data_IF_685765842285
#
_entry.id   IF_685765842285
#
_cell.length_a   1.000
_cell.length_b   1.000
_cell.length_c   1.000
_cell.angle_alpha   90.00
_cell.angle_beta   90.00
_cell.angle_gamma   90.00
#
_symmetry.space_group_name_H-M   'P 1'
#
loop_
_entity.id
_entity.type
_entity.pdbx_description
1 polymer ?
#
# COMPACT_ATOMS: atom_id res chain seq x y z
N UNK A 1 -45.26 26.66 23.89
CA UNK A 1 -44.48 25.39 23.71
C UNK A 1 -43.27 25.33 22.92
N UNK A 2 -43.16 26.13 21.93
CA UNK A 2 -42.41 26.32 21.09
C UNK A 2 -40.98 26.88 21.02
N UNK A 3 -40.50 27.46 22.38
CA UNK A 3 -39.17 27.66 22.56
C UNK A 3 -38.05 26.58 22.94
N UNK A 4 -39.00 25.30 23.68
CA UNK A 4 -38.60 24.33 24.26
C UNK A 4 -38.31 23.53 22.89
N UNK A 5 -38.99 22.76 21.86
CA UNK A 5 -39.07 22.25 20.58
C UNK A 5 -37.42 23.11 19.87
N UNK A 6 -37.65 24.00 19.93
CA UNK A 6 -36.42 24.71 19.24
C UNK A 6 -34.70 24.46 20.20
N UNK A 7 -34.94 24.82 21.44
CA UNK A 7 -33.44 24.28 22.19
C UNK A 7 -33.15 23.10 21.53
N UNK A 8 -34.32 21.70 21.88
CA UNK A 8 -34.03 20.74 21.66
C UNK A 8 -33.67 19.80 20.01
N UNK A 9 -34.07 20.92 18.93
CA UNK A 9 -33.69 21.23 17.97
C UNK A 9 -31.99 21.62 17.36
N UNK A 10 -31.92 22.89 18.14
CA UNK A 10 -30.52 23.23 18.66
C UNK A 10 -29.34 22.45 18.94
N UNK A 11 -29.81 21.38 20.18
CA UNK A 11 -29.05 20.53 20.60
C UNK A 11 -28.69 18.89 20.10
N UNK A 12 -29.60 18.90 19.28
CA UNK A 12 -29.84 17.82 18.52
C UNK A 12 -28.91 18.07 17.35
N UNK A 13 -29.00 18.97 16.39
CA UNK A 13 -28.32 19.77 15.39
C UNK A 13 -26.61 19.90 15.97
N UNK A 14 -26.04 20.17 17.18
CA UNK A 14 -25.25 20.60 17.47
C UNK A 14 -24.35 19.63 17.47
N UNK A 15 -24.97 18.69 18.12
CA UNK A 15 -24.83 17.33 18.78
C UNK A 15 -24.13 16.30 17.22
N UNK A 16 -25.58 16.39 16.85
CA UNK A 16 -25.11 15.62 14.98
C UNK A 16 -24.31 16.11 14.55
N UNK A 17 -24.34 17.74 14.02
CA UNK A 17 -22.85 18.34 13.67
C UNK A 17 -21.48 17.71 14.02
N UNK A 18 -21.30 17.82 15.26
CA UNK A 18 -20.08 17.54 15.99
C UNK A 18 -19.24 16.25 15.52
N UNK A 19 -20.47 15.20 15.60
CA UNK A 19 -20.08 13.99 15.53
C UNK A 19 -20.05 13.84 13.78
N UNK A 20 -20.49 14.30 12.86
CA UNK A 20 -20.38 14.43 11.21
C UNK A 20 -19.25 14.84 11.13
N UNK A 21 -18.59 15.99 11.62
CA UNK A 21 -17.13 16.84 11.44
C UNK A 21 -15.97 16.32 12.08
N UNK A 22 -16.43 15.46 13.34
CA UNK A 22 -15.06 14.59 13.60
C UNK A 22 -15.18 13.34 13.24
N UNK A 23 -15.87 12.54 12.66
CA UNK A 23 -15.86 11.30 12.05
C UNK A 23 -14.88 12.19 10.10
N UNK A 24 -15.62 13.09 9.59
CA UNK A 24 -14.77 13.96 8.61
C UNK A 24 -13.36 13.92 8.88
N UNK A 25 -12.78 14.21 10.04
CA UNK A 25 -11.56 14.64 10.26
C UNK A 25 -10.35 13.15 10.45
N UNK A 26 -11.36 13.07 10.79
CA UNK A 26 -10.95 10.91 10.76
C UNK A 26 -10.30 10.16 9.21
N UNK A 27 -11.70 10.63 8.34
CA UNK A 27 -11.42 10.46 7.39
C UNK A 27 -10.58 10.91 6.58
N UNK A 28 -10.37 12.54 6.74
CA UNK A 28 -8.99 12.79 5.70
C UNK A 28 -8.08 12.87 6.67
N UNK A 29 -7.66 12.68 7.55
CA UNK A 29 -5.99 12.62 8.13
C UNK A 29 -4.95 11.62 7.82
N UNK A 30 -4.17 12.35 7.51
CA UNK A 30 -3.16 11.63 6.92
C UNK A 30 -2.35 11.05 7.99
N UNK A 31 -2.08 9.53 7.93
CA UNK A 31 -0.61 9.14 8.77
C UNK A 31 0.56 9.99 8.50
N UNK A 32 1.49 9.99 10.53
CA UNK A 32 2.11 11.17 10.74
C UNK A 32 3.57 10.51 9.40
N UNK A 33 3.34 9.62 9.56
CA UNK A 33 4.93 8.87 8.58
C UNK A 33 5.17 9.28 6.97
N UNK A 34 3.61 8.88 6.36
CA UNK A 34 3.36 9.51 5.41
C UNK A 34 3.73 10.72 4.76
N UNK A 35 3.57 11.86 5.27
CA UNK A 35 4.09 13.36 5.33
C UNK A 35 5.72 13.63 5.65
N UNK A 36 6.23 12.81 6.07
CA UNK A 36 7.79 13.00 6.73
C UNK A 36 8.36 12.36 5.28
N UNK A 37 7.75 11.67 4.13
CA UNK A 37 8.33 11.38 3.33
C UNK A 37 8.44 11.66 1.98
N UNK A 38 8.03 13.38 2.00
CA UNK A 38 7.82 14.15 1.34
C UNK A 38 8.32 15.54 2.12
N UNK A 39 9.83 15.65 1.63
CA UNK A 39 10.77 16.71 1.63
C UNK A 39 10.20 18.33 1.60
N UNK A 40 8.88 18.84 1.41
CA UNK A 40 8.73 19.54 0.84
C UNK A 40 7.07 19.41 2.16
N UNK A 41 7.44 20.88 2.79
CA UNK A 41 6.15 21.42 3.79
C UNK A 41 4.87 21.78 2.94
N UNK A 42 5.21 22.52 1.39
CA UNK A 42 4.03 23.28 0.99
C UNK A 42 3.75 22.38 -0.39
N UNK A 43 3.67 21.24 -0.72
CA UNK A 43 2.93 20.12 -1.40
C UNK A 43 1.48 20.02 -1.51
N UNK A 44 1.18 20.72 0.12
CA UNK A 44 -0.59 20.42 -0.15
C UNK A 44 -1.42 21.39 -0.02
N UNK A 45 -0.81 22.60 -0.43
CA UNK A 45 -1.57 23.71 -0.53
C UNK A 45 -1.57 24.27 -1.96
N UNK A 46 -0.77 23.63 -2.95
CA UNK A 46 -0.96 23.71 -4.70
C UNK A 46 -2.05 22.44 -5.30
N UNK A 47 -3.13 22.40 -5.43
CA UNK A 47 -3.35 21.57 -6.94
C UNK A 47 -2.12 20.58 -7.36
N UNK A 48 -2.07 19.41 -6.60
CA UNK A 48 -1.08 18.58 -7.46
C UNK A 48 -0.65 18.95 -8.67
N UNK A 49 1.05 19.52 -8.90
CA UNK A 49 1.76 19.41 -10.11
C UNK A 49 2.00 17.65 -9.99
N UNK A 50 1.44 16.95 -11.00
CA UNK A 50 2.05 16.02 -11.03
C UNK A 50 3.59 15.68 -11.65
N UNK A 51 4.47 16.45 -10.91
CA UNK A 51 6.14 16.14 -10.81
C UNK A 51 6.05 14.40 -11.26
N UNK A 52 5.80 13.85 -11.96
CA UNK A 52 6.30 12.31 -12.44
C UNK A 52 7.84 12.45 -11.53
N UNK A 53 7.91 11.37 -10.77
CA UNK A 53 9.81 10.92 -10.63
C UNK A 53 10.00 10.18 -11.99
N UNK A 54 10.88 11.27 -12.66
CA UNK A 54 11.47 10.72 -14.08
C UNK A 54 11.60 9.38 -14.09
N UNK A 55 10.93 8.31 -15.09
CA UNK A 55 11.28 7.54 -15.69
C UNK A 55 12.64 7.03 -15.24
N UNK A 56 12.17 5.56 -14.03
CA UNK A 56 13.17 4.42 -14.12
C UNK A 56 12.63 3.89 -12.55
N UNK A 57 12.05 2.62 -12.84
CA UNK A 57 10.87 2.04 -11.46
C UNK A 57 12.60 0.57 -11.82
N UNK A 58 12.96 0.66 -12.77
CA UNK A 58 14.14 -0.61 -12.68
C UNK A 58 14.86 -0.55 -11.92
N UNK A 59 15.38 0.51 -11.79
CA UNK A 59 17.13 0.40 -10.68
C UNK A 59 16.73 -0.18 -9.22
N UNK A 60 15.42 -0.32 -8.76
CA UNK A 60 15.26 -0.68 -7.54
C UNK A 60 15.54 -2.11 -7.23
N UNK A 61 14.50 -2.58 -8.39
CA UNK A 61 14.36 -4.04 -8.61
C UNK A 61 15.64 -4.64 -8.63
N UNK A 62 16.37 -3.95 -9.77
CA UNK A 62 17.41 -4.49 -10.28
C UNK A 62 18.78 -3.79 -9.09
N UNK A 63 18.68 -3.20 -8.43
CA UNK A 63 20.03 -3.32 -6.76
C UNK A 63 19.25 -4.07 -6.04
N UNK A 64 17.76 -4.14 -5.97
CA UNK A 64 17.71 -5.46 -4.70
C UNK A 64 17.99 -6.88 -5.09
N UNK A 65 17.91 -7.26 -6.49
CA UNK A 65 18.55 -8.56 -6.95
C UNK A 65 19.95 -8.17 -6.87
N UNK A 66 20.76 -7.23 -7.25
CA UNK A 66 21.92 -7.36 -7.22
C UNK A 66 22.84 -7.63 -6.03
N UNK A 67 22.03 -6.76 -4.91
CA UNK A 67 22.49 -6.97 -3.21
C UNK A 67 22.33 -8.39 -2.80
N UNK A 68 21.11 -9.34 -3.14
CA UNK A 68 20.48 -10.60 -2.86
C UNK A 68 21.49 -11.65 -3.63
N UNK A 69 22.09 -10.91 -5.30
CA UNK A 69 23.75 -11.84 -5.90
C UNK A 69 24.39 -11.75 -5.14
N UNK A 70 24.80 -10.11 -4.44
CA UNK A 70 26.71 -10.13 -3.80
C UNK A 70 26.23 -11.12 -2.72
N UNK A 71 25.19 -10.93 -1.48
CA UNK A 71 25.31 -11.54 -0.47
C UNK A 71 25.44 -13.75 -0.76
N UNK A 72 24.51 -13.84 -1.72
CA UNK A 72 24.72 -14.86 -2.23
C UNK A 72 26.02 -15.85 -2.83
N UNK A 73 26.80 -14.74 -3.73
CA UNK A 73 28.22 -15.05 -3.77
C UNK A 73 28.98 -14.89 -3.01
N UNK A 74 28.86 -14.45 -2.00
CA UNK A 74 30.10 -14.16 -0.87
C UNK A 74 29.80 -15.34 0.11
N UNK A 75 28.33 -15.44 0.07
CA UNK A 75 28.32 -17.04 1.64
C UNK A 75 28.74 -18.04 0.59
N UNK A 76 28.68 -18.23 -0.83
CA UNK A 76 28.94 -19.75 -1.33
C UNK A 76 30.60 -19.17 -1.64
N UNK A 77 31.11 -17.87 -1.54
CA UNK A 77 32.82 -18.14 -1.96
C UNK A 77 33.20 -18.71 -0.44
N UNK A 78 32.72 -18.20 0.82
CA UNK A 78 32.76 -18.68 1.76
C UNK A 78 32.85 -20.14 2.54
N UNK A 79 31.63 -20.77 1.98
CA UNK A 79 31.50 -21.83 2.29
C UNK A 79 31.29 -23.11 1.24
N UNK A 80 31.32 -22.66 0.25
CA UNK A 80 31.21 -23.62 -1.01
C UNK A 80 29.37 -23.91 -1.36
N UNK A 81 28.99 -24.10 -2.55
CA UNK A 81 27.77 -24.53 -2.78
C UNK A 81 27.45 -25.97 -2.00
N UNK A 82 27.86 -27.32 -2.35
CA UNK A 82 27.81 -28.23 -1.81
C UNK A 82 27.30 -28.22 -0.43
N UNK A 83 28.21 -27.43 0.71
CA UNK A 83 28.20 -27.15 2.12
C UNK A 83 27.36 -26.46 2.72
N UNK A 84 26.28 -25.63 1.96
CA UNK A 84 25.06 -24.80 2.49
C UNK A 84 24.05 -25.67 2.25
N UNK A 85 23.29 -26.06 3.67
CA UNK A 85 22.58 -26.20 3.56
C UNK A 85 21.28 -25.80 3.71
N UNK A 86 20.65 -25.77 2.23
CA UNK A 86 19.63 -25.37 1.81
C UNK A 86 19.60 -23.88 1.51
N UNK A 87 18.45 -23.18 2.13
CA UNK A 87 18.14 -21.73 1.59
C UNK A 87 19.08 -20.67 2.30
N UNK A 88 19.66 -19.84 1.42
CA UNK A 88 20.22 -18.64 1.93
C UNK A 88 19.49 -17.27 2.49
N UNK A 89 19.52 -17.44 4.46
CA UNK A 89 18.73 -16.02 4.07
C UNK A 89 19.60 -14.82 4.05
N UNK A 90 18.79 -13.78 3.27
CA UNK A 90 19.41 -12.76 3.03
C UNK A 90 18.45 -11.16 3.49
N UNK A 91 19.01 -10.62 5.10
CA UNK A 91 18.16 -9.84 5.73
C UNK A 91 18.73 -8.34 4.47
N UNK A 92 17.33 -8.04 4.63
CA UNK A 92 16.83 -6.45 4.12
C UNK A 92 16.04 -5.72 5.31
N UNK A 93 16.80 -4.33 5.15
CA UNK A 93 16.29 -3.35 5.89
C UNK A 93 14.96 -2.60 5.70
N UNK A 94 13.96 -1.95 6.48
CA UNK A 94 12.75 -1.77 6.17
C UNK A 94 13.38 -0.79 4.82
N UNK A 95 14.29 -0.20 4.39
CA UNK A 95 14.32 1.27 3.56
C UNK A 95 14.21 0.36 2.33
N UNK A 96 14.98 -0.29 2.18
CA UNK A 96 15.71 -1.59 0.85
C UNK A 96 14.00 -2.31 1.02
N UNK A 97 13.53 -2.85 1.83
CA UNK A 97 12.39 -3.63 1.04
C UNK A 97 10.82 -2.48 0.41
N UNK A 98 11.32 -1.64 1.52
CA UNK A 98 9.84 -0.93 0.64
C UNK A 98 10.12 -0.20 -0.47
N UNK A 99 11.64 0.08 -0.82
CA UNK A 99 11.65 0.60 -2.18
C UNK A 99 12.20 -0.67 -3.13
N UNK A 100 12.10 -2.38 -3.14
CA UNK A 100 11.40 -2.76 -3.78
C UNK A 100 9.81 -3.06 -4.08
N UNK A 101 9.03 -2.94 -2.86
CA UNK A 101 7.66 -3.52 -2.99
C UNK A 101 7.14 -2.09 -3.89
N UNK A 102 8.14 -0.31 -3.65
CA UNK A 102 6.97 0.11 -4.36
C UNK A 102 7.37 0.10 -5.97
N UNK A 103 9.03 -0.58 -6.29
CA UNK A 103 9.17 -0.79 -7.63
C UNK A 103 8.23 -2.18 -7.90
N UNK A 104 7.88 -3.10 -7.35
CA UNK A 104 7.31 -3.70 -8.18
C UNK A 104 5.74 -4.28 -8.08
N UNK A 105 5.08 -3.25 -7.20
CA UNK A 105 4.04 -2.45 -7.45
C UNK A 105 3.78 -2.04 -8.63
N UNK A 106 4.37 -0.72 -8.74
CA UNK A 106 4.59 0.30 -10.42
C UNK A 106 4.96 -0.96 -11.21
N UNK A 107 5.70 -2.04 -11.17
CA UNK A 107 5.73 -2.48 -12.52
C UNK A 107 4.82 -3.45 -12.38
N UNK A 108 4.04 -3.97 -11.67
CA UNK A 108 2.65 -4.71 -11.71
C UNK A 108 1.14 -3.75 -12.61
N UNK A 109 1.70 -2.27 -12.27
CA UNK A 109 0.89 -1.07 -12.76
C UNK A 109 1.19 -0.89 -13.65
N UNK A 110 2.14 -1.08 -14.58
CA UNK A 110 2.71 -0.99 -15.80
C UNK A 110 2.32 -1.67 -16.78
N UNK A 111 2.38 -3.24 -15.87
CA UNK A 111 1.69 -4.58 -16.74
C UNK A 111 0.30 -4.15 -17.41
N UNK A 112 -0.14 -3.62 -16.26
CA UNK A 112 -1.74 -3.54 -16.56
C UNK A 112 -2.23 -2.36 -17.55
N UNK A 113 -0.84 -1.34 -17.79
CA UNK A 113 -1.66 -0.32 -19.10
C UNK A 113 -2.22 0.58 -17.98
N UNK A 114 -1.95 0.60 -16.70
CA UNK A 114 -2.42 1.46 -15.92
C UNK A 114 -1.68 2.54 -16.18
N UNK A 115 -1.84 4.23 -16.74
CA UNK A 115 -1.11 4.98 -16.63
C UNK A 115 -0.21 5.34 -15.85
N UNK A 116 1.05 5.84 -15.92
CA UNK A 116 2.12 6.59 -14.56
C UNK A 116 0.96 7.68 -13.79
N UNK A 117 -0.12 8.49 -14.26
CA UNK A 117 -0.63 9.60 -13.47
C UNK A 117 -0.93 8.71 -12.03
N UNK A 118 -0.79 7.93 -11.92
CA UNK A 118 -1.59 6.91 -10.65
C UNK A 118 -0.79 7.57 -9.57
N UNK A 119 -1.87 7.99 -8.14
CA UNK A 119 -0.78 8.38 -6.89
C UNK A 119 0.26 7.29 -6.54
N UNK A 120 1.15 8.26 -5.73
CA UNK A 120 2.29 7.90 -5.44
C UNK A 120 1.98 6.24 -3.90
N UNK A 121 2.45 5.28 -4.62
CA UNK A 121 2.44 4.42 -3.79
C UNK A 121 3.24 4.47 -2.04
N UNK A 122 3.31 4.35 -1.28
CA UNK A 122 4.18 4.90 -0.49
C UNK A 122 4.06 3.11 0.45
N UNK A 123 5.20 2.76 0.80
CA UNK A 123 5.41 1.43 2.04
C UNK A 123 5.85 2.12 3.30
N UNK A 124 5.54 1.51 4.82
CA UNK A 124 5.92 1.83 6.00
C UNK A 124 6.28 0.39 6.38
N UNK A 125 7.38 0.22 7.21
CA UNK A 125 7.50 -1.15 7.79
C UNK A 125 7.52 -1.01 9.90
N UNK A 126 6.81 -1.32 10.39
CA UNK A 126 7.11 -0.96 11.73
C UNK A 126 6.30 -1.71 12.62
N UNK A 127 7.09 -2.32 13.52
CA UNK A 127 6.92 -3.44 14.20
C UNK A 127 6.38 -4.85 13.57
N UNK A 128 7.28 -4.66 12.45
CA UNK A 128 6.91 -6.21 11.65
C UNK A 128 6.05 -6.55 10.70
N UNK A 129 5.11 -5.36 10.91
CA UNK A 129 3.85 -4.56 10.23
C UNK A 129 4.05 -3.92 9.21
N UNK A 130 3.60 -4.30 8.12
CA UNK A 130 3.79 -3.64 6.54
C UNK A 130 2.59 -2.40 6.48
N UNK A 131 2.69 -1.61 6.32
CA UNK A 131 1.28 -0.65 5.75
C UNK A 131 2.10 -0.27 4.91
N UNK A 132 0.96 -0.50 3.43
CA UNK A 132 0.96 0.13 2.09
C UNK A 132 -0.02 1.44 2.04
N UNK A 133 0.69 2.36 1.42
CA UNK A 133 -0.97 3.42 0.95
C UNK A 133 -0.30 4.92 0.38
N UNK A 134 -1.47 4.92 -0.19
CA UNK A 134 -1.64 6.15 -0.84
C UNK A 134 -2.27 7.18 -0.92
N UNK A 135 -2.26 8.61 -1.66
CA UNK A 135 -3.44 9.62 -1.28
C UNK A 135 -3.85 10.10 -2.38
N UNK A 136 -5.50 9.63 -2.86
CA UNK A 136 -6.19 9.57 -3.89
C UNK A 136 -7.20 10.71 -3.62
N UNK A 137 -7.48 11.47 -4.87
CA UNK A 137 -8.52 12.51 -4.89
C UNK A 137 -9.85 12.34 -6.01
N UNK A 138 -10.99 11.67 -5.55
CA UNK A 138 -11.99 10.98 -6.27
C UNK A 138 -12.24 11.94 -7.58
N UNK A 139 -12.10 13.28 -7.18
CA UNK A 139 -12.76 13.90 -8.59
C UNK A 139 -11.18 13.88 -9.66
N UNK A 140 -9.90 13.90 -8.75
CA UNK A 140 -8.66 13.80 -9.64
C UNK A 140 -8.76 12.62 -10.70
N UNK A 141 -9.18 11.37 -10.30
CA UNK A 141 -9.49 10.36 -11.06
C UNK A 141 -10.14 10.28 -12.18
N UNK A 142 -11.19 11.29 -12.26
CA UNK A 142 -12.00 11.02 -13.72
C UNK A 142 -11.56 11.73 -14.79
N UNK A 143 -10.41 12.63 -14.51
CA UNK A 143 -9.21 12.77 -15.96
C UNK A 143 -8.45 11.89 -16.11
N UNK A 144 -8.36 10.70 -15.28
CA UNK A 144 -7.84 9.29 -15.82
C UNK A 144 -8.78 8.51 -16.67
N UNK A 145 -7.98 8.05 -17.73
CA UNK A 145 -8.89 7.08 -18.86
C UNK A 145 -9.03 6.04 -17.53
N UNK A 146 -9.36 5.88 -17.25
CA UNK A 146 -9.61 4.80 -16.39
C UNK A 146 -10.25 3.84 -16.73
N UNK A 147 -10.15 2.11 -16.79
CA UNK A 147 -10.91 1.48 -17.27
C UNK A 147 -12.61 0.94 -16.55
N UNK A 148 -13.10 1.04 -17.35
CA UNK A 148 -15.08 1.47 -17.19
C UNK A 148 -15.42 0.50 -15.88
N UNK A 149 -15.08 -0.40 -15.16
CA UNK A 149 -14.83 -1.76 -14.39
C UNK A 149 -14.62 -0.29 -13.20
N UNK A 150 -13.18 0.26 -13.24
CA UNK A 150 -12.48 0.84 -12.08
C UNK A 150 -13.51 2.54 -12.02
N UNK A 151 -13.64 2.84 -13.39
CA UNK A 151 -14.89 4.14 -13.29
C UNK A 151 -15.70 3.81 -12.40
N UNK A 152 -17.00 2.53 -12.82
CA UNK A 152 -17.78 2.15 -11.86
C UNK A 152 -17.90 1.93 -10.08
N UNK A 153 -16.29 1.90 -9.76
CA UNK A 153 -16.22 1.30 -8.13
C UNK A 153 -15.99 2.88 -7.89
N UNK A 154 -15.32 3.85 -8.64
CA UNK A 154 -14.64 5.59 -7.86
C UNK A 154 -16.05 5.96 -7.69
N UNK A 155 -17.26 5.88 -8.78
CA UNK A 155 -18.59 6.21 -8.54
C UNK A 155 -19.30 5.69 -7.44
N UNK A 156 -19.29 4.04 -7.07
CA UNK A 156 -19.93 3.84 -6.30
C UNK A 156 -19.63 4.50 -4.68
N UNK A 157 -17.95 3.98 -4.70
CA UNK A 157 -17.52 4.91 -3.32
C UNK A 157 -18.17 6.61 -3.24
N UNK A 158 -17.76 7.13 -4.39
CA UNK A 158 -18.52 8.91 -4.50
C UNK A 158 -19.84 8.57 -4.02
N UNK A 159 -20.45 7.76 -4.33
CA UNK A 159 -22.21 7.57 -4.52
C UNK A 159 -22.48 7.30 -2.66
N UNK A 160 -21.41 6.68 -1.88
CA UNK A 160 -21.74 6.13 -1.22
C UNK A 160 -20.88 7.48 0.44
N UNK A 161 -20.00 8.04 0.01
CA UNK A 161 -19.55 9.02 0.83
C UNK A 161 -19.07 10.34 -0.16
N UNK A 162 -20.14 10.72 -0.38
CA UNK A 162 -20.51 12.21 -1.67
C UNK A 162 -19.29 13.06 -0.99
N UNK A 163 -19.09 13.31 0.69
CA UNK A 163 -18.31 14.31 1.06
C UNK A 163 -16.73 13.58 0.53
N UNK A 164 -16.67 12.57 0.43
CA UNK A 164 -15.20 12.26 0.17
C UNK A 164 -14.31 12.60 -1.41
N UNK A 165 -15.79 13.04 -2.45
CA UNK A 165 -15.96 13.35 -3.58
C UNK A 165 -14.15 14.44 -3.90
N UNK A 166 -14.38 15.59 -3.40
CA UNK A 166 -13.14 16.00 -3.84
C UNK A 166 -11.99 16.83 -2.52
N UNK A 167 -11.89 15.40 -2.07
CA UNK A 167 -10.95 15.65 -1.03
C UNK A 167 -9.49 14.77 -1.09
N UNK A 168 -8.23 14.94 -1.00
CA UNK A 168 -7.64 14.23 -0.83
C UNK A 168 -7.88 13.13 0.54
N UNK A 169 -7.37 11.80 0.06
CA UNK A 169 -8.03 10.92 1.00
C UNK A 169 -7.20 9.64 1.26
N UNK A 170 -6.14 9.59 2.21
CA UNK A 170 -5.43 8.15 2.82
C UNK A 170 -6.07 7.05 2.43
N UNK A 171 -5.25 6.25 1.80
CA UNK A 171 -5.98 4.58 1.15
C UNK A 171 -4.93 3.92 2.28
N UNK A 172 -5.07 2.72 2.59
CA UNK A 172 -3.82 2.29 3.05
C UNK A 172 -4.30 0.84 3.78
N UNK A 173 -3.28 -0.24 3.38
CA UNK A 173 -4.14 -1.63 3.96
C UNK A 173 -2.55 -2.14 4.55
N UNK A 174 -3.10 -2.09 5.87
CA UNK A 174 -2.18 -2.76 6.86
C UNK A 174 -2.07 -4.23 6.75
N UNK A 175 -0.91 -5.30 7.48
CA UNK A 175 -1.15 -6.29 7.77
C UNK A 175 0.83 -6.95 7.60
N UNK A 176 0.65 -8.36 7.93
CA UNK A 176 1.43 -9.15 7.70
C UNK A 176 1.81 -9.83 6.46
N UNK A 177 2.24 -9.43 5.30
CA UNK A 177 2.36 -10.01 4.37
C UNK A 177 2.89 -12.06 4.44
N UNK A 178 2.43 -12.40 3.45
CA UNK A 178 3.35 -13.89 3.73
C UNK A 178 3.54 -13.85 2.31
N UNK A 179 4.64 -14.91 1.90
CA UNK A 179 5.05 -15.44 0.60
C UNK A 179 4.44 -16.81 0.71
N UNK A 180 3.48 -16.99 -0.42
CA UNK A 180 2.53 -18.33 -0.97
C UNK A 180 2.63 -18.42 -2.47
N UNK A 181 3.78 -19.41 -3.14
CA UNK A 181 3.25 -19.50 -4.72
C UNK A 181 4.42 -18.40 -5.13
N UNK A 182 4.93 -18.01 -4.66
CA UNK A 182 5.82 -16.38 -5.40
C UNK A 182 4.73 -15.07 -4.89
N UNK A 183 3.63 -15.46 -4.68
CA UNK A 183 3.06 -13.86 -4.54
C UNK A 183 3.23 -13.51 -3.01
N UNK A 184 3.40 -11.73 -2.90
CA UNK A 184 2.95 -12.05 -1.57
C UNK A 184 1.64 -11.13 -1.16
N UNK A 185 1.13 -12.21 -0.14
CA UNK A 185 -0.26 -12.50 0.33
C UNK A 185 -0.82 -12.00 1.19
N UNK A 186 -1.84 -11.37 1.40
CA UNK A 186 -1.90 -10.31 2.52
C UNK A 186 -3.45 -11.69 3.89
N UNK A 187 -2.90 -11.55 5.05
CA UNK A 187 -3.81 -12.44 5.64
C UNK A 187 -4.96 -11.79 5.91
N UNK A 188 -5.75 -12.73 6.19
CA UNK A 188 -7.08 -12.77 6.43
C UNK A 188 -7.40 -11.49 7.65
N UNK A 189 -6.64 -10.95 8.26
CA UNK A 189 -6.63 -10.17 9.76
C UNK A 189 -6.02 -8.56 8.84
N UNK A 190 -6.07 -8.93 8.33
CA UNK A 190 -5.20 -7.36 7.46
C UNK A 190 -6.45 -6.15 7.47
N UNK A 191 -5.76 -5.20 7.52
CA UNK A 191 -6.93 -4.14 7.65
C UNK A 191 -6.74 -2.80 6.48
N UNK A 192 -7.54 -1.97 6.15
CA UNK A 192 -7.55 -1.27 5.08
C UNK A 192 -7.99 -0.01 5.97
N UNK A 193 -6.95 0.80 6.26
CA UNK A 193 -7.15 2.62 6.59
C UNK A 193 -7.91 3.58 5.45
N UNK A 194 -9.05 3.56 6.08
CA UNK A 194 -9.06 5.67 5.24
C UNK A 194 -9.04 6.42 6.35
N UNK A 195 -7.92 7.53 5.92
CA UNK A 195 -7.27 8.43 6.79
C UNK A 195 -7.16 7.64 8.22
N UNK A 196 -7.44 8.18 9.51
CA UNK A 196 -7.19 7.32 10.69
C UNK A 196 -8.29 6.56 10.93
N UNK A 197 -9.07 5.69 10.39
CA UNK A 197 -10.34 5.05 10.69
C UNK A 197 -9.56 3.55 9.84
N UNK A 198 -9.75 2.46 10.65
CA UNK A 198 -9.23 1.36 10.14
C UNK A 198 -11.05 -0.15 10.58
N UNK A 199 -10.70 -0.43 8.93
CA UNK A 199 -11.75 -1.38 9.10
C UNK A 199 -11.18 -3.19 8.51
N UNK A 200 -11.47 -3.91 8.59
CA UNK A 200 -11.48 -5.28 8.40
C UNK A 200 -11.72 -5.20 7.27
N UNK A 201 -11.14 -6.35 6.34
CA UNK A 201 -11.00 -6.41 4.30
C UNK A 201 -12.85 -6.78 4.45
N UNK A 202 -13.21 -7.63 5.51
CA UNK A 202 -14.64 -8.16 5.33
C UNK A 202 -15.49 -6.90 5.32
N UNK A 203 -15.22 -6.02 6.15
CA UNK A 203 -15.80 -4.63 6.47
C UNK A 203 -16.08 -3.67 5.15
N UNK A 204 -14.95 -3.66 4.58
CA UNK A 204 -14.66 -3.01 3.52
C UNK A 204 -15.35 -4.31 1.86
N UNK A 205 -15.26 -4.90 2.07
CA UNK A 205 -15.71 -5.70 0.75
C UNK A 205 -17.52 -5.79 1.34
N UNK A 206 -18.00 -5.54 2.13
CA UNK A 206 -19.58 -5.93 2.23
C UNK A 206 -19.68 -4.37 1.85
N UNK A 207 -19.47 -3.52 2.73
CA UNK A 207 -19.81 -2.04 1.96
C UNK A 207 -19.70 -1.38 0.88
N UNK A 208 -18.88 -2.33 0.16
CA UNK A 208 -18.72 -1.46 -1.44
C UNK A 208 -19.52 -2.86 -2.08
N UNK A 209 -20.21 -3.85 -1.83
CA UNK A 209 -20.76 -4.81 -2.29
C UNK A 209 -19.18 -5.79 -3.39
N UNK A 210 -18.61 -6.16 -2.89
CA UNK A 210 -17.54 -6.78 -3.98
C UNK A 210 -17.38 -7.85 -2.84
N UNK A 211 -17.28 -9.39 -3.48
CA UNK A 211 -17.02 -10.22 -3.29
C UNK A 211 -15.28 -10.22 -1.54
N UNK A 212 -15.21 -10.67 -0.58
CA UNK A 212 -13.74 -10.30 -0.12
C UNK A 212 -12.62 -11.36 -1.09
N UNK A 213 -12.93 -12.50 -1.64
CA UNK A 213 -11.95 -13.32 -2.03
C UNK A 213 -11.44 -12.03 -3.10
N UNK A 214 -12.17 -11.43 -3.92
CA UNK A 214 -12.13 -10.90 -5.36
C UNK A 214 -11.37 -9.68 -4.97
N UNK A 215 -11.38 -9.01 -3.65
CA UNK A 215 -10.82 -7.92 -3.00
C UNK A 215 -8.88 -8.90 -2.80
N UNK A 216 -9.14 -9.43 -2.00
CA UNK A 216 -8.00 -9.89 -1.60
C UNK A 216 -7.30 -10.63 -2.62
N UNK A 217 -7.26 -11.44 -3.79
CA UNK A 217 -6.78 -11.71 -5.23
C UNK A 217 -5.97 -9.74 -5.39
N UNK A 218 -7.26 -8.89 -5.63
CA UNK A 218 -6.47 -7.80 -6.14
C UNK A 218 -5.65 -6.76 -5.69
N UNK A 219 -5.20 -7.52 -4.11
CA UNK A 219 -4.02 -6.81 -3.12
C UNK A 219 -2.83 -7.82 -3.11
N UNK A 220 -3.19 -9.13 -4.11
CA UNK A 220 -2.05 -9.82 -4.10
C UNK A 220 -1.01 -9.23 -5.06
N UNK A 221 0.35 -9.19 -4.48
CA UNK A 221 1.86 -8.69 -5.02
C UNK A 221 2.70 -10.35 -6.04
N UNK A 222 3.01 -9.61 -7.08
CA UNK A 222 3.53 -11.03 -7.64
C UNK A 222 5.02 -10.45 -7.79
N UNK A 223 5.54 -11.07 -6.89
CA UNK A 223 7.42 -11.21 -6.55
C UNK A 223 7.84 -12.14 -7.20
N UNK A 224 7.56 -13.30 -7.80
CA UNK A 224 7.88 -14.15 -8.39
C UNK A 224 9.74 -13.77 -9.26
N UNK A 225 9.81 -13.03 -9.43
CA UNK A 225 11.02 -12.94 -10.29
C UNK A 225 12.15 -12.15 -8.93
N UNK A 226 11.66 -12.66 -7.79
CA UNK A 226 12.70 -12.47 -6.83
C UNK A 226 13.13 -13.93 -6.71
N UNK A 227 12.85 -15.52 -7.11
CA UNK A 227 12.84 -16.27 -7.14
C UNK A 227 13.06 -17.04 -5.60
N UNK A 228 11.88 -16.49 -4.69
CA UNK A 228 11.99 -16.38 -2.93
C UNK A 228 11.08 -17.34 -2.69
N UNK A 229 11.93 -18.27 -1.83
CA UNK A 229 11.28 -19.73 -0.81
C UNK A 229 10.22 -19.23 0.57
N UNK A 230 10.73 -18.02 0.94
CA UNK A 230 10.25 -18.06 1.81
C UNK A 230 10.54 -16.31 2.45
N UNK A 231 9.73 -15.63 3.23
CA UNK A 231 9.51 -14.39 3.61
C UNK A 231 9.15 -14.21 5.04
N UNK A 232 10.48 -13.72 5.93
CA UNK A 232 9.88 -13.70 7.23
C UNK A 232 10.14 -12.29 7.64
N UNK A 233 9.09 -11.19 8.63
CA UNK A 233 9.38 -10.40 9.28
C UNK A 233 9.64 -10.12 10.46
N UNK A 234 11.12 -9.52 11.24
CA UNK A 234 11.90 -9.79 12.39
C UNK A 234 12.52 -8.48 12.98
N UNK A 235 12.56 -8.10 14.02
CA UNK A 235 12.91 -7.22 14.44
C UNK A 235 13.37 -5.83 13.53
N UNK A 236 12.08 -5.12 12.57
CA UNK A 236 12.03 -4.43 11.62
C UNK A 236 12.72 -4.45 10.11
N UNK A 237 13.37 -5.58 10.17
CA UNK A 237 14.24 -5.91 8.57
C UNK A 237 13.43 -7.28 8.52
N UNK A 238 13.48 -7.62 7.03
CA UNK A 238 12.62 -8.78 6.35
C UNK A 238 14.05 -9.83 6.20
N UNK A 239 13.65 -10.66 6.76
CA UNK A 239 14.45 -12.01 6.18
C UNK A 239 13.93 -12.62 5.34
N UNK A 240 14.58 -12.42 3.84
CA UNK A 240 14.17 -13.25 2.42
C UNK A 240 14.74 -14.77 2.41
N UNK A 241 14.57 -16.11 2.38
CA UNK A 241 15.18 -16.77 1.78
C UNK A 241 15.44 -17.49 0.54
N UNK A 242 16.66 -17.90 -0.09
CA UNK A 242 16.69 -17.70 -1.44
C UNK A 242 17.34 -18.95 -2.15
N UNK A 243 17.24 -20.27 -3.32
CA UNK A 243 17.75 -20.95 -3.21
C UNK A 243 19.15 -21.03 -3.96
N UNK A 244 20.74 -20.95 -3.44
CA UNK A 244 21.70 -20.58 -4.02
C UNK A 244 21.71 -20.78 -5.46
N UNK A 245 21.02 -22.25 -5.69
CA UNK A 245 21.07 -22.59 -7.35
C UNK A 245 20.47 -21.28 -8.65
N UNK A 246 19.86 -20.82 -8.21
CA UNK A 246 18.96 -19.54 -8.86
C UNK A 246 20.00 -18.83 -9.26
N UNK A 247 21.14 -18.43 -8.40
CA UNK A 247 22.33 -17.43 -8.56
C UNK A 247 23.48 -17.75 -9.00
N UNK A 248 23.52 -19.21 -9.33
CA UNK A 248 25.04 -19.22 -9.34
C UNK A 248 25.21 -19.45 -11.39
N UNK A 249 25.91 -18.92 -11.93
CA UNK A 249 25.90 -18.48 -13.71
C UNK A 249 26.27 -19.99 -13.86
N UNK A 250 25.29 -20.50 -14.93
CA UNK A 250 26.08 -21.79 -15.69
C UNK A 250 26.97 -21.97 -16.87
#
# INVERSE_FOLDING_TARGET
MFKKLLIGVILLGTGGAGIAYYFWTQATALPSWFQGQSSDPQSFAQPPQLTLPSTDVTPAIASTKQKIQQKVQTAIQDQGISQIPGDIAVSLNAQDFNQLLQAEISNQLQSRKIDPVLPRIQTNLENNNLELGTVINPAKLKTLDLPRRQQAMVARVVSKFPQLKDQDIYIGIEGKPKLENGQLTLPNNSQVRIGNLTFSLSEVAQKLGVPRDRLQQSLNLNIDELNLQDLQFKDNEVILKVNPSDYVPQ
#
